data_IF_172497367317
#
_entry.id   IF_172497367317
#
_cell.length_a   1.000
_cell.length_b   1.000
_cell.length_c   1.000
_cell.angle_alpha   90.00
_cell.angle_beta   90.00
_cell.angle_gamma   90.00
#
_symmetry.space_group_name_H-M   'P 1'
#
loop_
_entity.id
_entity.type
_entity.pdbx_description
1 polymer ?
#
# COMPACT_ATOMS: atom_id res chain seq x y z
N UNK A 1 -9.57 -26.63 -50.33
CA UNK A 1 -8.99 -27.94 -49.10
C UNK A 1 -8.50 -27.19 -47.98
N UNK A 2 -8.15 -26.13 -47.48
CA UNK A 2 -7.92 -24.93 -46.56
C UNK A 2 -9.69 -25.08 -46.20
N UNK A 3 -10.00 -24.49 -47.06
CA UNK A 3 -11.57 -24.37 -46.06
C UNK A 3 -12.36 -24.79 -45.26
N UNK A 4 -11.99 -26.81 -45.88
CA UNK A 4 -12.91 -27.84 -45.19
C UNK A 4 -11.74 -27.79 -43.84
N UNK A 5 -11.09 -27.63 -43.44
CA UNK A 5 -10.23 -27.67 -42.60
C UNK A 5 -10.60 -26.86 -41.73
N UNK A 6 -10.73 -25.73 -42.00
CA UNK A 6 -10.94 -24.56 -41.11
C UNK A 6 -12.48 -24.46 -40.62
N UNK A 7 -13.42 -25.34 -41.32
CA UNK A 7 -14.90 -25.66 -40.49
C UNK A 7 -15.10 -26.60 -39.81
N UNK A 8 -13.84 -27.98 -40.28
CA UNK A 8 -13.27 -28.73 -39.09
C UNK A 8 -12.64 -28.42 -37.74
N UNK A 9 -11.76 -27.62 -37.85
CA UNK A 9 -11.17 -27.36 -36.60
C UNK A 9 -12.10 -26.30 -35.57
N UNK A 10 -13.08 -25.37 -36.34
CA UNK A 10 -13.74 -24.69 -35.70
C UNK A 10 -15.15 -25.24 -35.12
N UNK A 11 -15.40 -26.05 -36.01
CA UNK A 11 -16.80 -27.23 -35.17
C UNK A 11 -16.38 -28.13 -33.97
N UNK A 12 -14.93 -28.28 -34.51
CA UNK A 12 -14.32 -29.09 -33.30
C UNK A 12 -14.12 -28.76 -32.16
N UNK A 13 -13.83 -27.11 -32.12
CA UNK A 13 -13.69 -26.20 -30.92
C UNK A 13 -14.75 -25.66 -30.08
N UNK A 14 -15.97 -25.54 -30.89
CA UNK A 14 -17.29 -25.56 -30.60
C UNK A 14 -18.03 -26.78 -30.05
N UNK A 15 -17.53 -27.71 -30.42
CA UNK A 15 -18.18 -28.95 -30.29
C UNK A 15 -17.24 -29.59 -28.45
N UNK A 16 -15.96 -29.15 -28.44
CA UNK A 16 -14.87 -29.38 -27.34
C UNK A 16 -15.01 -28.27 -26.43
N UNK A 17 -15.95 -26.96 -26.53
CA UNK A 17 -16.38 -25.89 -25.93
C UNK A 17 -17.83 -26.54 -24.90
N UNK A 18 -18.50 -26.85 -26.58
CA UNK A 18 -19.55 -27.19 -25.58
C UNK A 18 -19.64 -28.32 -24.84
N UNK A 19 -18.77 -29.37 -25.04
CA UNK A 19 -19.09 -30.48 -23.91
C UNK A 19 -18.06 -30.77 -22.67
N UNK A 20 -17.19 -29.28 -22.62
CA UNK A 20 -16.69 -28.53 -21.66
C UNK A 20 -18.09 -27.83 -21.07
N UNK A 21 -18.70 -27.56 -21.45
CA UNK A 21 -19.87 -26.77 -20.79
C UNK A 21 -20.80 -27.62 -20.53
N UNK A 22 -20.91 -28.77 -21.02
CA UNK A 22 -22.37 -29.64 -20.44
C UNK A 22 -21.29 -30.87 -19.37
N UNK A 23 -20.21 -31.37 -19.22
CA UNK A 23 -19.85 -31.88 -18.07
C UNK A 23 -19.60 -30.80 -16.77
N UNK A 24 -18.99 -29.58 -16.79
CA UNK A 24 -19.41 -28.33 -16.19
C UNK A 24 -20.48 -28.26 -15.42
N UNK A 25 -21.92 -28.07 -16.60
CA UNK A 25 -22.81 -28.54 -15.39
C UNK A 25 -23.79 -29.33 -14.63
N UNK A 26 -22.96 -30.61 -15.45
CA UNK A 26 -23.28 -32.04 -14.75
C UNK A 26 -22.49 -31.76 -13.50
N UNK A 27 -20.79 -31.54 -13.27
CA UNK A 27 -19.78 -31.04 -11.84
C UNK A 27 -20.44 -30.48 -11.17
N UNK A 28 -21.40 -28.80 -11.19
CA UNK A 28 -21.94 -28.08 -10.54
C UNK A 28 -23.10 -28.53 -9.80
N UNK A 29 -24.35 -29.24 -10.75
CA UNK A 29 -24.98 -30.23 -9.73
C UNK A 29 -24.99 -31.42 -9.85
N UNK A 30 -23.84 -32.08 -9.20
CA UNK A 30 -23.23 -32.89 -8.53
C UNK A 30 -22.45 -32.30 -7.44
N UNK A 31 -21.49 -30.71 -7.31
CA UNK A 31 -21.49 -30.24 -6.35
C UNK A 31 -22.26 -29.19 -5.46
N UNK A 32 -23.13 -30.08 -4.70
CA UNK A 32 -23.67 -29.59 -3.75
C UNK A 32 -22.85 -30.49 -2.31
N UNK A 33 -22.04 -29.69 -1.98
CA UNK A 33 -21.14 -29.63 -0.66
C UNK A 33 -22.03 -29.18 0.52
N UNK A 34 -22.25 -30.33 1.12
CA UNK A 34 -22.37 -30.42 2.52
C UNK A 34 -22.63 -29.15 3.51
N UNK A 35 -24.37 -29.59 3.88
CA UNK A 35 -24.68 -28.93 5.27
C UNK A 35 -24.40 -27.85 6.05
N UNK A 36 -23.37 -27.45 5.67
CA UNK A 36 -23.28 -25.67 6.74
C UNK A 36 -23.61 -24.67 5.88
N UNK A 37 -25.20 -23.98 6.68
CA UNK A 37 -25.26 -22.69 6.21
C UNK A 37 -24.57 -21.60 5.94
N UNK A 38 -24.03 -21.73 4.69
CA UNK A 38 -22.59 -20.37 3.94
C UNK A 38 -23.13 -18.96 4.23
N UNK A 39 -22.65 -18.04 4.30
CA UNK A 39 -22.78 -16.48 4.27
C UNK A 39 -23.53 -16.52 2.86
N UNK A 40 -24.63 -15.63 3.29
CA UNK A 40 -25.47 -15.43 2.02
C UNK A 40 -24.97 -14.75 0.79
N UNK A 41 -24.91 -14.43 -0.42
CA UNK A 41 -24.40 -13.56 -1.58
C UNK A 41 -25.13 -13.79 -2.71
N UNK A 42 -25.13 -13.09 -3.15
CA UNK A 42 -25.43 -12.82 -5.06
C UNK A 42 -24.80 -14.54 -5.66
N UNK A 43 -25.69 -14.90 -6.45
CA UNK A 43 -25.28 -16.28 -6.88
C UNK A 43 -23.87 -15.96 -8.18
N UNK A 44 -22.94 -16.91 -8.34
CA UNK A 44 -21.62 -16.98 -9.02
C UNK A 44 -22.21 -16.90 -9.91
N UNK A 45 -21.05 -16.70 -11.22
CA UNK A 45 -21.22 -17.28 -12.46
C UNK A 45 -20.42 -18.45 -12.48
N UNK A 46 -20.18 -19.65 -13.32
CA UNK A 46 -19.05 -20.57 -13.05
C UNK A 46 -18.12 -20.29 -13.11
N UNK A 47 -17.59 -19.77 -14.14
CA UNK A 47 -15.86 -19.36 -14.30
C UNK A 47 -15.65 -18.21 -13.69
N UNK A 48 -16.67 -16.60 -13.89
CA UNK A 48 -16.31 -16.08 -13.32
C UNK A 48 -16.42 -15.52 -11.97
N UNK A 49 -17.26 -16.19 -11.53
CA UNK A 49 -17.79 -15.82 -10.04
C UNK A 49 -19.16 -14.76 -10.17
N UNK A 50 -18.90 -13.38 -9.40
CA UNK A 50 -19.27 -12.37 -9.53
C UNK A 50 -18.56 -11.17 -10.20
N UNK A 51 -17.77 -11.48 -10.70
CA UNK A 51 -16.89 -10.55 -11.30
C UNK A 51 -17.92 -9.50 -12.43
N UNK A 52 -18.57 -9.84 -12.65
CA UNK A 52 -19.65 -9.38 -14.32
C UNK A 52 -20.58 -8.79 -12.84
N UNK A 53 -20.77 -8.79 -11.87
CA UNK A 53 -22.00 -8.43 -10.97
C UNK A 53 -21.17 -6.69 -9.90
N UNK A 54 -19.90 -6.93 -9.88
CA UNK A 54 -18.99 -5.80 -9.20
C UNK A 54 -18.48 -5.09 -9.74
N UNK A 55 -18.70 -3.92 -9.91
CA UNK A 55 -17.75 -2.32 -10.32
C UNK A 55 -16.16 -2.91 -9.62
N UNK A 56 -15.33 -3.21 -10.37
CA UNK A 56 -13.81 -3.84 -10.05
C UNK A 56 -13.43 -2.48 -9.77
N UNK A 57 -13.26 -1.10 -10.29
CA UNK A 57 -13.08 0.15 -10.13
C UNK A 57 -13.33 0.86 -8.67
N UNK A 58 -14.58 0.12 -8.25
CA UNK A 58 -15.16 0.82 -7.07
C UNK A 58 -15.63 -0.46 -6.55
N UNK A 59 -15.06 -1.38 -6.13
CA UNK A 59 -15.41 -2.31 -5.38
C UNK A 59 -15.97 -2.22 -3.68
N UNK A 60 -14.86 -1.04 -3.46
CA UNK A 60 -15.37 -0.39 -1.87
C UNK A 60 -16.96 -0.19 -2.42
N UNK A 61 -17.35 0.17 -3.17
CA UNK A 61 -18.77 0.77 -3.34
C UNK A 61 -19.92 -0.59 -3.63
N UNK A 62 -19.11 -1.29 -4.32
CA UNK A 62 -19.80 -2.64 -5.01
C UNK A 62 -20.51 -3.15 -3.59
N UNK A 63 -19.40 -3.71 -2.85
CA UNK A 63 -19.50 -4.49 -1.82
C UNK A 63 -20.08 -3.53 -0.23
N UNK A 64 -20.06 -2.44 -0.65
CA UNK A 64 -20.98 -1.88 0.81
C UNK A 64 -22.51 -2.09 -0.05
N UNK A 65 -22.81 -1.55 -0.91
CA UNK A 65 -24.35 -1.94 -1.57
C UNK A 65 -24.96 -2.85 -1.30
N UNK A 66 -24.01 -4.44 -1.77
CA UNK A 66 -23.98 -5.60 -1.55
C UNK A 66 -24.72 -6.25 0.02
N UNK A 67 -23.52 -5.49 1.22
CA UNK A 67 -24.00 -5.44 2.63
C UNK A 67 -25.46 -4.86 2.67
N UNK A 68 -25.62 -4.07 2.06
CA UNK A 68 -27.48 -3.64 2.16
C UNK A 68 -28.20 -4.30 2.01
N UNK A 69 -27.92 -5.34 0.88
CA UNK A 69 -28.89 -6.36 0.46
C UNK A 69 -28.57 -7.72 1.08
N UNK A 70 -27.54 -8.11 1.85
CA UNK A 70 -27.44 -9.70 2.20
C UNK A 70 -26.60 -9.80 3.48
N UNK A 71 -26.67 -8.37 4.07
CA UNK A 71 -26.35 -8.12 5.38
C UNK A 71 -25.26 -8.15 5.63
N UNK A 72 -24.49 -8.15 6.86
CA UNK A 72 -23.13 -7.90 7.48
C UNK A 72 -22.38 -8.77 7.13
N UNK A 73 -22.80 -10.04 7.07
CA UNK A 73 -21.82 -11.28 6.51
C UNK A 73 -22.39 -11.54 5.47
N UNK A 74 -21.61 -11.50 4.32
CA UNK A 74 -22.10 -12.16 2.85
C UNK A 74 -21.05 -12.88 1.99
N UNK A 75 -20.94 -13.31 0.77
CA UNK A 75 -20.02 -14.58 0.17
C UNK A 75 -20.02 -13.80 -1.08
N UNK A 76 -18.92 -13.83 -1.94
CA UNK A 76 -18.66 -12.95 -2.69
C UNK A 76 -18.01 -13.92 -3.58
N UNK A 77 -17.57 -14.20 -4.65
CA UNK A 77 -16.16 -14.89 -5.54
C UNK A 77 -15.51 -14.11 -6.50
N UNK A 78 -14.51 -14.14 -6.29
CA UNK A 78 -13.50 -13.65 -7.43
C UNK A 78 -13.07 -14.77 -8.49
N UNK A 79 -13.58 -14.65 -9.47
CA UNK A 79 -13.70 -15.82 -10.26
C UNK A 79 -13.64 -17.40 -9.65
N UNK A 80 -12.75 -17.95 -9.11
CA UNK A 80 -13.33 -19.77 -8.77
C UNK A 80 -12.67 -19.44 -7.05
N UNK A 81 -12.02 -18.28 -6.89
CA UNK A 81 -11.62 -17.71 -4.92
C UNK A 81 -13.08 -16.94 -4.67
N UNK A 82 -13.71 -18.29 -3.45
CA UNK A 82 -14.53 -17.67 -2.35
C UNK A 82 -14.19 -16.76 -1.45
N UNK A 83 -14.50 -15.59 -0.86
CA UNK A 83 -14.40 -14.25 -0.48
C UNK A 83 -15.49 -14.13 0.63
N UNK A 84 -15.16 -14.46 1.60
CA UNK A 84 -16.02 -13.62 3.12
C UNK A 84 -16.29 -11.97 3.02
N UNK A 85 -17.35 -11.13 2.98
CA UNK A 85 -17.02 -9.89 3.00
C UNK A 85 -18.09 -9.60 4.24
N UNK A 86 -16.64 -9.00 5.50
CA UNK A 86 -17.44 -8.67 6.85
C UNK A 86 -17.72 -7.10 6.22
N UNK A 87 -18.83 -6.35 6.72
CA UNK A 87 -19.11 -5.34 6.65
C UNK A 87 -19.93 -4.42 8.06
N UNK A 88 -18.90 -3.71 8.32
CA UNK A 88 -19.60 -3.15 9.76
C UNK A 88 -19.25 -2.68 10.59
N UNK A 89 -19.25 -2.06 11.51
CA UNK A 89 -18.46 -2.10 12.94
C UNK A 89 -18.08 -2.81 13.55
N UNK A 90 -19.42 -3.39 14.12
CA UNK A 90 -19.48 -4.39 15.11
C UNK A 90 -18.91 -6.00 14.21
N UNK A 91 -19.23 -5.67 13.33
CA UNK A 91 -18.91 -7.58 12.57
C UNK A 91 -17.38 -7.50 12.28
N UNK A 92 -16.56 -6.53 11.56
CA UNK A 92 -15.48 -6.27 11.79
C UNK A 92 -14.68 -6.67 12.72
N UNK A 93 -14.79 -5.69 13.79
CA UNK A 93 -14.37 -5.94 15.24
C UNK A 93 -14.79 -6.88 16.05
N UNK A 94 -15.77 -7.66 15.84
CA UNK A 94 -16.12 -9.15 16.54
C UNK A 94 -14.62 -10.74 15.49
N UNK A 95 -14.80 -10.20 13.91
CA UNK A 95 -13.64 -11.16 13.56
C UNK A 95 -12.13 -10.27 14.26
N UNK A 96 -11.86 -9.53 14.05
CA UNK A 96 -10.34 -8.82 13.94
C UNK A 96 -9.88 -8.95 15.37
N UNK A 97 -10.86 -8.72 16.55
CA UNK A 97 -10.81 -8.44 17.92
C UNK A 97 -10.89 -10.17 18.56
N UNK A 98 -11.84 -10.28 17.97
CA UNK A 98 -12.70 -11.90 19.43
C UNK A 98 -12.14 -12.88 18.65
N UNK A 99 -12.16 -13.07 17.59
CA UNK A 99 -11.50 -14.07 16.29
C UNK A 99 -10.12 -14.09 16.00
N UNK A 100 -9.00 -12.88 16.17
CA UNK A 100 -7.79 -12.61 15.61
C UNK A 100 -7.08 -13.73 15.44
N UNK A 101 -7.06 -14.81 16.29
CA UNK A 101 -6.01 -16.10 15.96
C UNK A 101 -6.84 -16.79 14.25
N UNK A 102 -8.02 -17.05 14.58
CA UNK A 102 -8.47 -17.50 13.24
C UNK A 102 -8.52 -16.52 11.98
N UNK A 103 -8.81 -15.26 12.15
CA UNK A 103 -8.80 -14.09 10.90
C UNK A 103 -7.11 -13.35 11.08
N UNK A 104 -6.23 -13.70 11.83
CA UNK A 104 -5.13 -13.62 11.93
C UNK A 104 -4.03 -13.07 10.27
N UNK A 105 -4.08 -14.59 9.60
CA UNK A 105 -3.49 -14.44 8.79
C UNK A 105 -4.42 -13.98 7.56
N UNK A 106 -2.90 -13.07 6.57
CA UNK A 106 -3.29 -12.64 5.60
C UNK A 106 -3.50 -13.36 3.95
N UNK A 107 -4.39 -13.36 3.07
CA UNK A 107 -4.16 -13.91 1.79
C UNK A 107 -2.67 -13.31 0.94
N UNK A 108 -1.95 -13.92 0.87
CA UNK A 108 -0.90 -12.94 0.29
C UNK A 108 -1.30 -13.72 -1.47
N UNK A 109 -1.73 -12.62 -2.22
CA UNK A 109 -2.19 -12.96 -3.42
C UNK A 109 -0.68 -13.48 -4.43
N UNK A 110 -0.51 -13.39 -5.72
CA UNK A 110 0.38 -13.72 -6.39
C UNK A 110 1.45 -12.49 -6.63
N UNK A 111 0.93 -11.72 -6.87
CA UNK A 111 1.74 -10.41 -6.85
C UNK A 111 2.56 -9.91 -5.71
N UNK A 112 2.06 -10.07 -4.40
CA UNK A 112 2.55 -10.11 -3.20
C UNK A 112 3.61 -10.95 -3.01
N UNK A 113 2.87 -12.47 -3.41
CA UNK A 113 4.35 -12.99 -3.37
C UNK A 113 5.57 -13.11 -4.00
N UNK A 114 4.94 -12.35 -5.52
CA UNK A 114 6.35 -11.71 -6.33
C UNK A 114 7.04 -10.76 -5.46
N UNK A 115 6.29 -10.03 -5.02
CA UNK A 115 7.08 -8.62 -4.04
C UNK A 115 7.86 -9.00 -3.23
N UNK A 116 7.60 -9.95 -2.32
CA UNK A 116 7.79 -10.34 -1.03
C UNK A 116 8.73 -11.43 -1.06
N UNK A 117 8.80 -12.46 -2.06
CA UNK A 117 9.56 -13.87 -1.83
C UNK A 117 8.84 -14.91 -0.24
N UNK A 118 7.91 -14.09 0.18
CA UNK A 118 7.83 -15.12 1.44
C UNK A 118 8.46 -14.39 2.61
N UNK A 119 8.79 -13.16 1.98
CA UNK A 119 10.27 -12.45 3.65
C UNK A 119 9.23 -11.17 3.57
N UNK A 120 10.11 -10.59 4.60
CA UNK A 120 9.39 -9.07 5.15
C UNK A 120 8.70 -9.24 5.99
N UNK A 121 7.53 -8.07 6.15
CA UNK A 121 6.52 -7.89 7.19
C UNK A 121 5.30 -7.92 6.66
N UNK A 122 4.62 -7.47 5.02
CA UNK A 122 3.46 -7.05 4.84
C UNK A 122 2.51 -8.04 4.33
N UNK A 123 3.50 -8.93 3.84
CA UNK A 123 2.73 -10.33 2.96
C UNK A 123 3.59 -11.34 2.92
N UNK A 124 3.38 -11.88 4.35
CA UNK A 124 4.05 -12.72 4.62
C UNK A 124 3.09 -13.77 5.96
N UNK A 125 3.12 -14.46 6.67
CA UNK A 125 2.21 -15.48 7.40
C UNK A 125 3.05 -16.33 8.64
N UNK A 126 2.64 -16.28 9.42
CA UNK A 126 3.26 -17.94 10.49
C UNK A 126 5.15 -16.93 11.03
N UNK A 127 5.17 -17.85 11.74
CA UNK A 127 6.67 -17.64 12.26
C UNK A 127 7.54 -16.08 11.72
N UNK A 128 7.80 -16.17 10.38
CA UNK A 128 8.20 -15.24 9.71
C UNK A 128 7.94 -13.74 10.24
N UNK A 129 6.68 -14.14 10.17
CA UNK A 129 5.82 -12.58 10.09
C UNK A 129 5.62 -12.23 11.82
N UNK A 130 5.61 -13.10 12.22
CA UNK A 130 5.37 -12.53 13.98
C UNK A 130 6.69 -12.02 14.31
N UNK A 131 7.80 -12.76 14.22
CA UNK A 131 8.92 -12.66 14.19
C UNK A 131 9.79 -11.00 13.64
N UNK A 132 9.46 -11.16 12.30
CA UNK A 132 9.69 -10.00 11.79
C UNK A 132 8.68 -8.18 12.32
N UNK A 133 7.60 -8.66 12.48
CA UNK A 133 6.78 -7.85 13.09
C UNK A 133 7.06 -7.46 14.61
N UNK A 134 7.36 -8.82 15.57
CA UNK A 134 8.17 -7.88 16.85
C UNK A 134 9.05 -7.28 16.54
N UNK A 135 10.18 -7.51 15.95
CA UNK A 135 11.43 -6.65 15.78
C UNK A 135 11.10 -5.67 15.74
N UNK A 136 10.50 -5.57 14.12
CA UNK A 136 10.05 -4.17 13.54
C UNK A 136 9.24 -3.10 14.57
N UNK A 137 8.29 -3.90 15.41
CA UNK A 137 7.72 -2.50 15.82
C UNK A 137 8.27 -2.39 17.75
N UNK A 138 9.25 -3.25 17.72
CA UNK A 138 10.45 -3.24 19.06
C UNK A 138 11.28 -2.14 18.61
N UNK A 139 11.89 -2.47 17.61
CA UNK A 139 12.61 -1.27 16.81
C UNK A 139 12.36 0.23 16.73
N UNK A 140 11.37 0.19 15.80
CA UNK A 140 11.01 1.46 15.46
C UNK A 140 9.92 1.94 16.67
N UNK A 141 9.59 1.50 17.79
CA UNK A 141 9.32 2.32 18.92
C UNK A 141 10.96 2.65 19.96
N UNK A 142 11.71 1.83 19.64
CA UNK A 142 12.71 2.06 19.84
C UNK A 142 13.83 3.57 19.33
N UNK A 143 13.40 3.48 18.11
CA UNK A 143 14.25 4.56 17.56
C UNK A 143 12.81 5.92 17.31
N UNK A 144 12.22 5.97 18.26
CA UNK A 144 11.50 6.75 18.85
C UNK A 144 10.10 7.37 18.13
N UNK A 145 9.66 6.29 16.98
CA UNK A 145 8.14 6.12 16.57
C UNK A 145 6.80 6.13 17.41
N UNK A 146 6.70 7.16 17.84
CA UNK A 146 5.52 7.84 18.85
C UNK A 146 6.33 8.43 20.16
N UNK A 147 7.45 8.92 20.24
CA UNK A 147 8.41 9.49 21.43
C UNK A 147 9.01 10.38 20.95
N UNK A 148 9.87 11.49 21.70
CA UNK A 148 10.89 12.59 21.18
C UNK A 148 11.82 12.54 19.75
N UNK A 149 12.56 11.15 19.81
CA UNK A 149 13.81 11.20 18.63
C UNK A 149 13.05 11.03 17.26
N UNK A 150 11.71 10.30 17.36
CA UNK A 150 11.09 10.66 15.68
C UNK A 150 10.68 12.04 15.45
N UNK A 151 9.65 12.42 16.78
CA UNK A 151 9.49 14.17 16.88
C UNK A 151 10.09 15.30 15.82
N UNK A 152 11.94 14.56 16.65
CA UNK A 152 12.87 15.41 15.83
C UNK A 152 13.02 15.24 14.83
N UNK A 153 13.29 14.32 13.92
CA UNK A 153 13.29 14.23 12.40
C UNK A 153 12.16 14.48 11.65
N UNK A 154 10.82 14.36 12.18
CA UNK A 154 9.98 14.57 11.51
C UNK A 154 9.78 16.80 11.67
N UNK A 155 10.24 17.15 12.72
CA UNK A 155 10.09 18.56 12.60
C UNK A 155 11.17 19.09 11.88
N UNK A 156 12.46 18.57 11.51
CA UNK A 156 13.56 18.55 10.85
C UNK A 156 12.71 18.97 9.81
N UNK A 157 12.31 17.34 9.23
CA UNK A 157 11.61 17.23 8.15
C UNK A 157 10.91 18.50 7.39
N UNK A 158 10.21 18.85 8.70
CA UNK A 158 9.11 19.63 7.97
C UNK A 158 9.91 21.68 8.36
N UNK A 159 10.83 21.75 8.28
CA UNK A 159 11.78 22.52 8.10
C UNK A 159 11.69 22.66 6.67
N UNK A 160 12.57 21.50 6.02
CA UNK A 160 13.31 21.64 4.79
C UNK A 160 11.89 21.46 3.83
N UNK A 161 10.53 20.93 3.78
CA UNK A 161 9.63 21.20 3.45
C UNK A 161 9.28 22.60 3.29
N UNK A 162 9.15 23.61 4.13
CA UNK A 162 8.47 25.25 4.20
C UNK A 162 9.27 25.44 3.43
N UNK A 163 10.95 25.41 3.23
CA UNK A 163 11.86 26.19 2.71
C UNK A 163 11.81 25.74 1.15
N UNK A 164 11.30 24.14 0.72
CA UNK A 164 10.80 23.89 -1.03
C UNK A 164 9.64 24.65 -1.07
N UNK A 165 8.65 25.41 0.05
CA UNK A 165 7.35 25.74 -0.80
C UNK A 165 7.60 27.18 -0.72
N UNK A 166 8.73 27.83 0.00
CA UNK A 166 8.94 29.05 -0.15
C UNK A 166 9.23 29.60 -1.09
N UNK A 167 10.35 28.50 -2.01
CA UNK A 167 10.54 28.41 -3.39
C UNK A 167 9.94 29.36 -4.55
N UNK A 168 8.00 28.54 -3.84
CA UNK A 168 7.38 29.07 -5.14
C UNK A 168 6.98 30.33 -5.19
N UNK A 169 7.13 31.00 -4.24
CA UNK A 169 6.81 32.44 -3.75
C UNK A 169 5.04 32.87 -4.24
N UNK A 170 4.71 31.99 -3.73
CA UNK A 170 3.02 32.39 -3.95
C UNK A 170 2.20 31.99 -5.20
N UNK A 171 3.34 31.03 -6.11
CA UNK A 171 2.87 30.64 -7.60
C UNK A 171 2.13 29.23 -7.31
N UNK A 172 0.94 28.73 -8.17
CA UNK A 172 0.47 27.95 -8.03
C UNK A 172 1.36 27.04 -8.31
N UNK A 173 1.83 25.31 -7.42
CA UNK A 173 2.09 24.44 -7.77
C UNK A 173 1.93 22.87 -7.15
N UNK A 174 2.43 21.70 -8.08
CA UNK A 174 1.76 20.36 -7.26
C UNK A 174 2.72 20.26 -6.35
N UNK A 175 2.28 20.01 -5.25
CA UNK A 175 3.10 19.61 -3.49
C UNK A 175 3.00 17.74 -3.97
N UNK A 176 2.15 17.43 -4.73
CA UNK A 176 1.97 15.58 -4.30
C UNK A 176 3.34 14.85 -4.30
N UNK A 177 4.27 15.34 -5.02
CA UNK A 177 5.35 14.52 -4.80
C UNK A 177 6.14 15.15 -4.18
N UNK A 178 6.66 16.33 -3.48
CA UNK A 178 7.41 16.78 -2.61
C UNK A 178 7.01 16.17 -1.29
N UNK A 179 5.66 16.05 -1.06
CA UNK A 179 5.18 15.79 0.32
C UNK A 179 5.69 14.25 0.28
N UNK A 180 5.67 13.47 -0.75
CA UNK A 180 5.96 12.03 -1.08
C UNK A 180 7.53 11.80 -0.55
N UNK A 181 8.29 12.68 -0.77
CA UNK A 181 10.16 13.22 -0.54
C UNK A 181 10.15 13.36 0.48
N UNK A 182 9.47 14.28 1.71
CA UNK A 182 9.35 14.20 2.70
C UNK A 182 9.06 13.22 3.27
N UNK A 183 7.68 12.64 3.48
CA UNK A 183 7.33 11.59 4.16
C UNK A 183 8.81 9.76 3.96
N UNK A 184 8.85 9.69 2.78
CA UNK A 184 10.13 9.07 2.40
C UNK A 184 11.15 9.54 3.56
N UNK A 185 11.95 10.97 3.24
CA UNK A 185 12.95 11.25 3.57
C UNK A 185 12.84 10.25 5.15
N UNK A 186 11.89 10.71 5.99
CA UNK A 186 11.81 10.42 7.60
C UNK A 186 11.42 9.21 7.63
N UNK A 187 11.31 8.65 6.81
CA UNK A 187 11.73 6.86 6.66
C UNK A 187 13.43 6.38 6.81
N UNK A 188 13.73 7.24 5.42
CA UNK A 188 14.99 6.91 5.41
C UNK A 188 15.72 7.34 6.45
N UNK A 189 15.49 7.97 6.94
CA UNK A 189 16.28 8.42 8.35
C UNK A 189 16.34 7.76 9.31
N UNK A 190 15.20 7.09 9.67
CA UNK A 190 14.84 5.99 10.60
C UNK A 190 15.36 4.32 10.30
N UNK A 191 15.15 4.31 8.80
CA UNK A 191 16.23 2.79 8.46
C UNK A 191 17.09 2.94 8.05
N UNK A 192 17.56 4.15 7.71
CA UNK A 192 19.40 4.05 7.17
C UNK A 192 20.22 5.15 8.33
N UNK A 193 19.54 6.26 9.10
CA UNK A 193 20.00 7.24 9.93
C UNK A 193 20.73 8.22 8.93
N UNK A 194 20.45 8.06 7.51
CA UNK A 194 20.50 9.20 6.30
C UNK A 194 18.89 9.76 5.64
N UNK A 195 19.73 11.36 5.24
CA UNK A 195 17.86 11.93 4.78
C UNK A 195 18.95 12.17 3.16
N UNK A 196 18.19 12.31 2.39
CA UNK A 196 18.57 13.03 0.65
C UNK A 196 18.27 14.42 0.81
N UNK A 197 18.51 15.23 -0.22
CA UNK A 197 18.02 16.24 -0.44
C UNK A 197 16.89 15.94 -1.47
N UNK A 198 16.15 16.94 -2.12
CA UNK A 198 14.23 16.84 -2.49
C UNK A 198 14.90 16.50 -3.87
N UNK A 199 16.44 17.20 -4.58
CA UNK A 199 17.05 17.12 -5.66
C UNK A 199 17.37 15.76 -6.47
N UNK A 200 18.06 15.06 -4.78
CA UNK A 200 18.57 13.81 -4.79
C UNK A 200 18.16 13.08 -6.28
N UNK A 201 18.95 12.04 -7.56
CA UNK A 201 18.31 11.58 -8.02
C UNK A 201 17.60 10.02 -7.57
N UNK A 202 18.50 9.54 -6.42
CA UNK A 202 18.19 8.01 -5.68
C UNK A 202 17.09 8.60 -5.11
N UNK A 203 16.60 9.42 -4.64
CA UNK A 203 15.79 9.46 -3.33
C UNK A 203 14.50 9.85 -4.79
N UNK A 204 14.49 10.80 -5.38
CA UNK A 204 12.96 10.53 -6.68
C UNK A 204 13.15 9.06 -7.53
N UNK A 205 13.89 8.64 -8.19
CA UNK A 205 13.66 7.28 -8.34
C UNK A 205 13.59 5.73 -7.64
N UNK A 206 13.14 6.30 -6.44
CA UNK A 206 13.19 5.16 -5.19
C UNK A 206 11.37 5.69 -5.03
N UNK A 207 11.02 7.01 -4.92
CA UNK A 207 9.87 7.65 -4.42
C UNK A 207 8.78 7.37 -5.81
N UNK A 208 9.16 7.92 -6.82
CA UNK A 208 8.44 7.54 -8.38
C UNK A 208 8.55 5.82 -8.43
N UNK A 209 9.58 5.64 -8.44
CA UNK A 209 9.15 3.78 -8.51
C UNK A 209 7.69 3.40 -7.88
N UNK A 210 7.85 3.46 -6.33
CA UNK A 210 7.23 3.42 -5.37
C UNK A 210 5.71 3.80 -5.46
N UNK A 211 5.65 5.15 -6.10
CA UNK A 211 4.35 5.45 -5.96
C UNK A 211 3.76 4.54 -7.60
N UNK A 212 4.35 4.45 -8.49
CA UNK A 212 3.99 3.92 -10.11
C UNK A 212 3.73 2.34 -9.55
N UNK A 213 4.58 1.56 -8.79
CA UNK A 213 4.01 0.56 -7.99
C UNK A 213 2.85 -0.02 -7.28
N UNK A 214 2.67 1.36 -6.58
CA UNK A 214 1.05 1.11 -6.03
C UNK A 214 0.04 1.92 -6.34
N UNK A 215 -0.11 2.43 -7.64
CA UNK A 215 -0.86 2.61 -8.69
C UNK A 215 -1.05 1.71 -9.59
N UNK A 216 -0.08 1.17 -10.31
CA UNK A 216 0.07 0.00 -11.09
C UNK A 216 -0.65 -1.44 -10.24
N UNK A 217 -0.50 -1.87 -8.98
CA UNK A 217 -0.61 -2.42 -8.67
C UNK A 217 -2.42 -2.69 -8.17
N UNK A 218 -3.33 -1.50 -8.01
CA UNK A 218 -4.20 -1.28 -8.49
C UNK A 218 -5.40 -1.82 -9.74
N UNK A 219 -4.16 -1.69 -10.64
CA UNK A 219 -4.88 -1.66 -12.07
C UNK A 219 -5.56 -3.22 -12.53
N UNK A 220 -6.75 -2.84 -13.31
CA UNK A 220 -7.47 -4.21 -13.68
C UNK A 220 -6.96 -5.30 -14.39
N UNK A 221 -5.05 -5.04 -15.08
CA UNK A 221 -4.56 -5.87 -15.70
C UNK A 221 -3.63 -6.89 -14.53
N UNK A 222 -3.37 -5.90 -13.42
CA UNK A 222 -2.86 -6.86 -11.98
C UNK A 222 -4.15 -7.68 -11.37
N UNK A 223 -5.57 -7.40 -11.65
CA UNK A 223 -5.94 -7.63 -10.78
C UNK A 223 -6.24 -8.92 -11.16
N UNK A 224 -6.52 -9.26 -12.52
CA UNK A 224 -6.33 -10.16 -13.64
C UNK A 224 -5.35 -11.59 -13.38
N UNK A 225 -3.85 -10.69 -13.33
CA UNK A 225 -2.99 -11.11 -12.81
C UNK A 225 -3.44 -12.26 -11.56
N UNK A 226 -3.77 -11.64 -10.80
CA UNK A 226 -3.71 -12.19 -9.15
C UNK A 226 -4.69 -13.20 -9.26
N UNK A 227 -5.96 -13.01 -10.27
CA UNK A 227 -6.68 -14.30 -10.58
C UNK A 227 -6.24 -15.72 -11.87
N UNK A 228 -5.27 -15.40 -12.64
CA UNK A 228 -4.87 -15.95 -13.59
C UNK A 228 -3.08 -15.64 -13.63
N UNK A 229 -2.29 -16.17 -12.37
CA UNK A 229 -1.04 -16.04 -12.68
C UNK A 229 0.06 -16.31 -14.14
N UNK A 230 -0.42 -17.02 -14.77
CA UNK A 230 0.54 -17.54 -15.84
C UNK A 230 0.15 -16.60 -17.14
N UNK A 231 -0.47 -15.19 -16.88
CA UNK A 231 -0.39 -14.37 -17.54
C UNK A 231 0.57 -13.53 -17.22
N UNK A 232 1.17 -13.22 -16.17
CA UNK A 232 2.22 -12.27 -15.76
C UNK A 232 3.16 -11.63 -17.11
N UNK A 233 3.87 -12.84 -17.55
CA UNK A 233 5.19 -12.59 -18.49
C UNK A 233 3.97 -11.56 -19.74
N UNK A 234 2.76 -11.90 -19.85
CA UNK A 234 2.65 -11.22 -21.00
C UNK A 234 2.11 -9.76 -20.95
N UNK A 235 1.75 -9.41 -19.44
CA UNK A 235 0.68 -8.08 -18.64
C UNK A 235 2.07 -6.96 -19.29
N UNK A 236 1.75 -6.36 -19.08
CA UNK A 236 2.91 -5.20 -19.68
C UNK A 236 2.93 -4.17 -17.80
N UNK A 237 2.02 -3.69 -17.28
CA UNK A 237 2.02 -3.62 -16.04
C UNK A 237 2.91 -4.77 -15.22
N UNK A 238 2.73 -6.17 -14.95
CA UNK A 238 2.89 -6.93 -14.52
C UNK A 238 4.91 -6.47 -15.11
N UNK A 239 4.79 -6.98 -16.18
CA UNK A 239 6.64 -6.65 -16.57
C UNK A 239 7.47 -5.12 -15.56
N UNK A 240 6.47 -4.40 -15.91
CA UNK A 240 7.33 -3.02 -15.17
C UNK A 240 6.78 -3.03 -13.96
N UNK A 241 6.03 -3.48 -12.66
CA UNK A 241 6.23 -3.42 -11.84
C UNK A 241 7.43 -5.07 -11.23
N UNK A 242 7.84 -5.98 -11.77
CA UNK A 242 9.03 -6.79 -11.53
C UNK A 242 10.23 -5.61 -12.01
N UNK A 243 9.80 -4.96 -13.16
CA UNK A 243 11.42 -4.29 -13.04
C UNK A 243 11.38 -3.46 -11.84
N UNK A 244 10.38 -2.59 -11.43
CA UNK A 244 10.81 -1.81 -10.32
C UNK A 244 10.96 -2.05 -8.98
N UNK A 245 10.12 -3.06 -8.61
CA UNK A 245 10.76 -4.56 -7.57
C UNK A 245 12.28 -4.67 -7.60
N UNK A 246 12.63 -5.05 -8.41
CA UNK A 246 14.13 -5.25 -8.39
C UNK A 246 15.06 -4.57 -8.70
N UNK A 247 14.53 -3.54 -9.02
CA UNK A 247 15.70 -2.05 -9.16
C UNK A 247 15.57 -1.38 -7.26
N UNK A 248 14.37 -1.39 -6.76
CA UNK A 248 14.25 -0.79 -5.67
C UNK A 248 15.02 -1.70 -4.57
N UNK A 249 15.05 -3.07 -5.18
CA UNK A 249 15.68 -4.34 -4.34
C UNK A 249 17.28 -4.10 -4.45
N UNK A 250 17.81 -3.89 -5.53
CA UNK A 250 19.07 -3.75 -5.87
C UNK A 250 19.50 -2.70 -5.12
N UNK A 251 18.79 -1.49 -4.79
CA UNK A 251 19.32 -0.18 -4.39
C UNK A 251 19.34 -0.58 -2.76
N UNK A 252 18.53 -0.51 -1.89
CA UNK A 252 18.22 -1.80 -1.08
C UNK A 252 19.35 -1.90 -0.45
N UNK A 253 19.85 -3.19 -1.17
CA UNK A 253 20.75 -4.34 -1.06
C UNK A 253 22.24 -3.18 -0.84
N UNK A 254 22.62 -2.07 -1.73
CA UNK A 254 23.82 -1.39 -1.68
C UNK A 254 24.14 -0.53 -0.67
N UNK A 255 22.53 -0.23 0.18
CA UNK A 255 23.01 0.93 1.35
C UNK A 255 22.94 -0.22 2.42
N UNK A 256 22.41 -1.23 3.24
CA UNK A 256 22.22 -2.04 3.50
C UNK A 256 24.55 -2.94 3.37
N UNK A 257 24.85 -2.76 2.49
CA UNK A 257 25.89 -3.01 2.16
C UNK A 257 27.33 -1.83 2.57
N UNK A 258 26.77 -0.36 2.32
CA UNK A 258 27.45 0.38 2.98
C UNK A 258 26.97 0.18 4.65
N UNK A 259 25.88 -0.14 4.89
CA UNK A 259 26.10 -0.12 6.54
C UNK A 259 26.96 -0.93 7.18
N UNK A 260 27.02 -2.30 6.42
CA UNK A 260 27.86 -3.16 7.15
C UNK A 260 29.05 -3.04 7.24
N UNK A 261 29.65 -2.07 6.04
CA UNK A 261 31.06 -1.83 6.56
C UNK A 261 31.54 -0.89 7.19
N UNK A 262 30.34 0.01 7.87
CA UNK A 262 30.53 0.82 8.68
C UNK A 262 29.64 0.51 10.73
N UNK A 263 29.58 -0.66 10.46
CA UNK A 263 29.14 -1.08 11.47
C UNK A 263 29.65 -1.26 12.86
N UNK A 264 29.12 -0.43 13.61
CA UNK A 264 30.12 -0.51 14.95
C UNK A 264 29.06 -0.88 15.98
N UNK A 265 29.90 -1.79 16.91
CA UNK A 265 29.50 -3.21 18.53
C UNK A 265 28.27 -1.83 18.99
N UNK A 266 29.05 -0.98 19.27
CA UNK A 266 29.02 0.41 20.38
C UNK A 266 27.48 1.21 19.66
N UNK A 267 27.57 1.26 18.94
CA UNK A 267 25.97 2.13 18.46
C UNK A 267 25.16 1.62 17.20
N UNK A 268 24.14 1.51 17.79
CA UNK A 268 22.97 1.23 16.93
C UNK A 268 21.79 2.75 16.35
N UNK A 269 22.80 3.30 14.91
CA UNK A 269 21.90 4.51 14.47
C UNK A 269 20.72 4.22 13.84
N UNK A 270 20.24 3.03 12.93
CA UNK A 270 19.81 3.04 12.61
C UNK A 270 18.64 1.90 12.51
N UNK A 271 17.24 1.46 11.68
CA UNK A 271 16.76 0.06 11.93
C UNK A 271 17.45 -1.26 11.54
N UNK A 272 18.58 -0.38 10.22
CA UNK A 272 19.14 -1.50 9.49
C UNK A 272 20.70 -2.01 10.58
N UNK A 273 21.29 -1.36 11.83
CA UNK A 273 22.06 -1.89 12.35
C UNK A 273 21.59 -2.26 13.44
N UNK A 274 20.04 -1.86 13.98
CA UNK A 274 19.57 -3.00 15.06
C UNK A 274 19.08 -4.13 14.73
N UNK A 275 18.70 -4.47 13.27
CA UNK A 275 18.65 -5.80 12.67
C UNK A 275 19.90 -6.81 12.32
N UNK A 276 21.11 -6.28 12.20
CA UNK A 276 22.22 -6.11 11.72
C UNK A 276 23.19 -7.00 13.19
N UNK A 277 22.64 -6.14 14.47
CA UNK A 277 23.22 -6.58 15.81
C UNK A 277 22.57 -7.79 16.40
N UNK A 278 21.09 -7.58 15.82
CA UNK A 278 20.17 -8.99 16.42
C UNK A 278 20.54 -10.47 15.27
N UNK A 279 21.17 -9.90 14.26
CA UNK A 279 21.53 -11.33 13.26
C UNK A 279 22.97 -11.68 14.16
N UNK A 280 23.99 -10.90 13.92
CA UNK A 280 24.92 -11.35 14.54
C UNK A 280 24.79 -11.90 15.68
N UNK A 281 24.21 -11.18 17.14
CA UNK A 281 24.03 -11.59 18.15
C UNK A 281 23.07 -13.42 18.31
N UNK A 282 22.14 -13.60 17.10
CA UNK A 282 21.92 -14.97 16.96
C UNK A 282 22.83 -15.87 16.56
N UNK A 283 23.48 -15.70 15.38
CA UNK A 283 24.85 -16.29 14.47
C UNK A 283 25.34 -16.71 15.83
N UNK A 284 26.14 -15.94 16.90
CA UNK A 284 27.26 -16.01 18.09
C UNK A 284 26.45 -17.03 19.09
N UNK A 285 25.79 -16.97 19.22
CA UNK A 285 24.60 -17.50 19.78
C UNK A 285 24.35 -19.44 19.30
N UNK A 286 24.30 -19.24 18.31
CA UNK A 286 24.36 -20.62 17.31
C UNK A 286 23.28 -21.29 17.27
N UNK A 287 22.37 -20.40 17.69
CA UNK A 287 20.43 -20.47 16.95
C UNK A 287 20.45 -21.24 15.99
N UNK A 288 20.10 -22.55 15.51
CA UNK A 288 19.80 -22.79 14.22
C UNK A 288 18.47 -22.40 14.05
N UNK A 289 18.53 -22.05 12.76
CA UNK A 289 16.70 -21.74 11.62
C UNK A 289 16.26 -20.63 12.31
N UNK A 290 17.11 -19.21 12.29
CA UNK A 290 17.11 -17.67 12.39
C UNK A 290 16.11 -17.47 11.51
N UNK A 291 14.82 -16.37 11.57
CA UNK A 291 14.57 -15.81 10.79
C UNK A 291 15.25 -14.54 10.42
N UNK A 292 16.24 -13.87 11.05
CA UNK A 292 17.09 -12.55 10.71
C UNK A 292 17.63 -13.62 9.50
N UNK A 293 17.53 -13.27 8.04
CA UNK A 293 18.07 -13.43 7.35
C UNK A 293 18.47 -11.97 6.12
N UNK A 294 19.41 -12.05 5.69
CA UNK A 294 19.81 -10.84 4.44
C UNK A 294 18.38 -10.33 3.39
N UNK A 295 17.62 -11.24 3.26
CA UNK A 295 15.97 -11.72 2.40
C UNK A 295 15.17 -10.61 3.48
N UNK A 296 15.44 -11.20 4.52
CA UNK A 296 14.53 -10.77 5.53
C UNK A 296 14.19 -9.51 5.84
N UNK A 297 16.00 -9.13 5.73
CA UNK A 297 16.32 -7.28 6.22
C UNK A 297 15.60 -6.82 4.75
N UNK A 298 16.26 -6.82 3.89
CA UNK A 298 15.80 -6.38 2.36
C UNK A 298 14.53 -5.65 2.45
N UNK A 299 13.83 -7.06 2.25
CA UNK A 299 11.88 -6.94 2.08
C UNK A 299 11.37 -6.38 3.48
N UNK A 300 12.00 -6.74 4.94
CA UNK A 300 11.18 -5.60 6.01
C UNK A 300 11.65 -3.86 5.80
N UNK A 301 12.60 -3.77 5.06
CA UNK A 301 13.02 -1.98 5.00
C UNK A 301 12.41 -1.40 3.59
N UNK A 302 12.33 -2.86 2.64
CA UNK A 302 11.48 -1.86 1.50
C UNK A 302 9.69 -2.10 2.27
N UNK A 303 9.18 -2.97 2.38
CA UNK A 303 7.68 -3.02 3.11
C UNK A 303 7.79 -1.85 4.01
N UNK A 304 8.62 -1.42 4.55
CA UNK A 304 8.21 -0.41 5.65
C UNK A 304 8.47 1.17 4.79
N UNK A 305 9.57 0.91 3.86
CA UNK A 305 9.54 2.59 3.51
C UNK A 305 8.45 3.10 2.37
N UNK A 306 8.22 1.52 1.47
CA UNK A 306 6.74 2.10 0.78
C UNK A 306 5.38 2.24 0.89
N UNK A 307 4.91 1.08 2.53
CA UNK A 307 4.42 1.54 3.57
C UNK A 307 3.86 3.10 4.07
N UNK A 308 4.79 3.52 4.52
CA UNK A 308 4.79 4.36 5.60
C UNK A 308 5.02 5.47 4.51
N UNK A 309 5.66 6.10 2.88
CA UNK A 309 5.98 6.65 2.61
C UNK A 309 4.80 7.18 1.42
N UNK A 310 3.83 6.61 0.82
CA UNK A 310 2.53 6.56 0.14
C UNK A 310 1.25 6.97 0.83
N UNK A 311 1.48 5.99 1.89
CA UNK A 311 0.13 6.60 2.72
C UNK A 311 -0.06 7.52 3.74
N UNK A 312 1.40 7.90 4.04
CA UNK A 312 0.57 9.25 4.41
C UNK A 312 1.35 10.48 4.20
N UNK A 313 2.03 10.19 2.67
CA UNK A 313 2.10 11.09 1.76
C UNK A 313 0.53 11.68 1.07
N UNK A 314 -0.01 10.63 0.79
CA UNK A 314 -1.83 10.71 0.24
C UNK A 314 -2.39 11.35 1.16
N UNK A 315 -2.31 11.15 2.29
CA UNK A 315 -2.87 11.47 3.87
C UNK A 315 -2.82 12.93 3.66
N UNK A 316 -1.58 13.25 3.67
CA UNK A 316 -1.29 15.14 4.14
C UNK A 316 -1.44 15.57 2.64
N UNK A 317 -1.44 14.92 1.33
CA UNK A 317 -1.98 15.75 0.11
C UNK A 317 -3.52 16.08 0.32
N UNK A 318 -4.08 14.90 0.50
CA UNK A 318 -5.76 15.19 1.43
C UNK A 318 -6.00 16.15 2.30
N UNK A 319 -5.30 16.09 2.95
CA UNK A 319 -5.44 17.17 4.26
C UNK A 319 -5.23 18.73 3.23
N UNK A 320 -4.17 18.92 2.64
CA UNK A 320 -3.73 20.00 1.77
C UNK A 320 -4.70 20.53 0.77
N UNK A 321 -5.37 19.81 0.41
CA UNK A 321 -6.40 19.46 -0.84
C UNK A 321 -7.91 20.27 -0.15
N UNK A 322 -8.35 19.32 1.19
CA UNK A 322 -9.24 20.19 2.26
C UNK A 322 -9.03 21.19 2.58
N UNK A 323 -8.09 21.68 3.02
CA UNK A 323 -7.53 23.49 3.66
C UNK A 323 -7.66 24.20 2.45
N UNK A 324 -7.10 23.56 1.09
CA UNK A 324 -7.40 24.86 -0.03
C UNK A 324 -9.06 24.85 -0.22
N UNK A 325 -9.98 23.58 0.12
CA UNK A 325 -11.37 23.76 -0.43
C UNK A 325 -12.21 23.93 0.66
N UNK A 326 -11.96 24.22 1.49
CA UNK A 326 -12.09 24.85 3.09
C UNK A 326 -11.79 26.09 3.45
N UNK A 327 -11.44 26.96 3.03
CA UNK A 327 -10.64 28.08 3.64
C UNK A 327 -11.52 28.59 5.12
N UNK A 328 -12.25 28.55 5.33
CA UNK A 328 -13.03 28.74 6.58
C UNK A 328 -12.82 27.98 7.86
N UNK A 329 -11.97 26.88 7.55
CA UNK A 329 -11.89 26.00 8.35
C UNK A 329 -10.20 26.26 8.69
N UNK A 330 -9.29 27.10 7.82
CA UNK A 330 -7.98 27.67 8.40
C UNK A 330 -7.66 28.45 9.49
N UNK A 331 -8.67 29.06 9.48
CA UNK A 331 -9.14 30.51 10.85
C UNK A 331 -9.14 30.11 12.30
N UNK A 332 -8.41 30.42 12.94
CA UNK A 332 -8.82 30.96 14.34
C UNK A 332 -9.54 29.20 15.49
N UNK A 333 -8.27 28.28 15.58
CA UNK A 333 -8.05 27.33 16.51
C UNK A 333 -6.92 26.56 16.29
N UNK A 334 -5.78 26.75 17.49
CA UNK A 334 -4.67 25.72 17.35
C UNK A 334 -5.34 24.57 17.89
N UNK A 335 -4.39 23.18 16.84
CA UNK A 335 -5.36 21.76 16.85
C UNK A 335 -5.13 21.50 18.69
N UNK A 336 -6.71 20.84 19.29
CA UNK A 336 -7.18 20.58 20.49
C UNK A 336 -6.63 19.06 20.31
N UNK A 337 -6.46 18.34 19.39
CA UNK A 337 -5.85 17.58 19.26
C UNK A 337 -4.43 16.84 19.11
N UNK A 338 -3.60 18.19 18.92
CA UNK A 338 -2.40 17.12 19.24
C UNK A 338 -1.90 16.55 20.23
N UNK A 339 -2.71 15.89 21.22
CA UNK A 339 -2.38 14.47 21.85
C UNK A 339 -2.80 13.36 21.28
N UNK A 340 -3.90 13.68 20.12
CA UNK A 340 -4.81 12.32 19.03
C UNK A 340 -4.43 12.68 18.34
N UNK A 341 -3.59 12.78 17.41
CA UNK A 341 -3.65 12.94 16.02
C UNK A 341 -1.91 12.12 16.15
N UNK A 342 -1.60 11.35 15.18
CA UNK A 342 -0.49 10.28 14.75
C UNK A 342 0.22 11.60 14.40
N UNK A 343 1.07 11.02 15.17
CA UNK A 343 2.11 12.87 14.95
C UNK A 343 3.37 13.10 13.89
N UNK A 344 3.45 12.21 12.93
CA UNK A 344 3.79 12.41 11.66
C UNK A 344 2.67 13.78 10.83
N UNK A 345 1.30 13.10 10.83
CA UNK A 345 0.09 13.92 10.65
C UNK A 345 -0.16 15.09 10.83
N UNK A 346 0.25 15.24 12.27
CA UNK A 346 -0.01 16.32 13.26
C UNK A 346 0.80 17.07 12.70
N UNK A 347 1.73 17.04 13.07
CA UNK A 347 3.31 17.75 12.95
C UNK A 347 3.57 18.48 11.62
N UNK A 348 3.08 17.08 10.46
CA UNK A 348 2.94 17.71 8.82
C UNK A 348 2.21 18.81 8.54
N UNK A 349 0.83 18.72 9.56
CA UNK A 349 -0.26 19.35 8.99
C UNK A 349 -0.42 21.09 9.79
N UNK A 350 0.15 20.66 11.42
CA UNK A 350 0.09 21.99 11.72
C UNK A 350 1.19 22.67 11.58
N UNK A 351 2.46 22.40 11.40
CA UNK A 351 3.58 22.97 10.68
C UNK A 351 3.56 23.87 9.43
N UNK A 352 2.89 22.92 8.42
CA UNK A 352 2.29 23.76 6.76
C UNK A 352 1.22 25.00 7.10
N UNK A 353 0.09 24.97 8.06
CA UNK A 353 -0.77 25.71 8.73
C UNK A 353 -0.24 26.88 9.43
N UNK A 354 0.69 26.65 10.42
CA UNK A 354 1.15 28.07 11.12
C UNK A 354 1.68 28.92 10.19
N UNK A 355 2.41 28.19 8.78
CA UNK A 355 3.21 29.10 8.12
C UNK A 355 2.58 29.66 6.53
N UNK A 356 1.45 28.72 6.02
CA UNK A 356 0.67 28.92 5.44
C UNK A 356 -0.67 29.01 5.23
N UNK A 357 -1.57 29.81 4.40
CA UNK A 357 -2.66 29.56 3.81
C UNK A 357 -2.63 28.79 2.40
N UNK A 358 -3.71 27.48 2.10
CA UNK A 358 -3.30 27.15 1.13
C UNK A 358 -4.92 27.29 0.39
N UNK A 359 -4.69 28.15 -0.52
CA UNK A 359 -5.95 28.34 -2.25
C UNK A 359 -5.69 27.58 -3.56
N UNK A 360 -7.16 27.58 -3.76
CA UNK A 360 -6.67 27.40 -4.76
C UNK A 360 -6.03 27.61 -6.01
N UNK A 361 -5.57 27.23 -7.02
CA UNK A 361 -5.09 28.17 -7.94
C UNK A 361 -5.74 29.50 -9.68
N UNK A 362 -4.93 30.56 -9.14
CA UNK A 362 -5.72 31.48 -9.78
C UNK A 362 -6.82 31.41 -10.94
N UNK A 363 -7.67 31.60 -10.99
CA UNK A 363 -9.13 31.31 -11.79
C UNK A 363 -9.42 30.27 -11.43
N UNK A 364 -9.01 29.08 -10.04
CA UNK A 364 -10.06 28.40 -10.26
C UNK A 364 -10.76 28.11 -8.77
N UNK A 365 -12.36 28.15 -8.18
CA UNK A 365 -13.32 28.16 -7.66
C UNK A 365 -12.67 27.11 -6.64
N UNK A 366 -13.20 27.48 -4.96
CA UNK A 366 -13.33 26.18 -4.33
C UNK A 366 -14.25 24.93 -4.71
N UNK A 367 -15.26 25.43 -5.64
CA UNK A 367 -16.62 24.18 -6.03
C UNK A 367 -15.23 23.54 -7.35
N UNK A 368 -15.09 24.04 -7.58
CA UNK A 368 -14.42 23.37 -8.84
C UNK A 368 -13.05 22.57 -8.84
N UNK A 369 -12.41 22.52 -7.25
CA UNK A 369 -11.39 21.77 -6.27
C UNK A 369 -12.49 20.03 -6.55
N UNK A 370 -11.78 18.83 -7.43
CA UNK A 370 -12.52 17.47 -7.46
C UNK A 370 -12.39 17.00 -6.17
N UNK A 371 -12.99 16.39 -5.61
CA UNK A 371 -12.54 15.35 -4.22
C UNK A 371 -12.86 14.25 -4.64
N UNK A 372 -13.12 13.83 -6.12
CA UNK A 372 -12.96 12.45 -6.55
C UNK A 372 -11.80 11.84 -6.70
N UNK A 373 -11.86 10.85 -5.59
CA UNK A 373 -10.15 9.75 -5.54
C UNK A 373 -9.95 9.43 -6.87
N UNK A 374 -8.62 9.54 -7.34
CA UNK A 374 -8.08 8.23 -8.46
C UNK A 374 -8.22 6.61 -7.11
N UNK A 375 -8.93 5.96 -8.23
CA UNK A 375 -8.84 4.66 -7.15
C UNK A 375 -7.96 3.58 -8.19
N UNK A 376 -6.96 3.21 -7.05
CA UNK A 376 -5.95 2.09 -7.16
C UNK A 376 -5.75 0.92 -6.17
N UNK A 377 -4.80 1.03 -5.60
CA UNK A 377 -4.39 0.15 -4.11
C UNK A 377 -4.64 1.08 -3.17
N UNK A 378 -3.84 2.12 -3.31
CA UNK A 378 -4.57 3.37 -2.83
C UNK A 378 -5.67 4.61 -3.19
N UNK A 379 -6.50 5.45 -2.32
CA UNK A 379 -7.25 6.16 -3.03
C UNK A 379 -6.57 7.42 -2.93
N UNK A 380 -6.09 7.97 -3.73
CA UNK A 380 -5.80 9.37 -4.05
C UNK A 380 -6.13 10.11 -4.45
N UNK A 381 -5.81 11.68 -3.90
CA UNK A 381 -6.29 12.75 -4.67
C UNK A 381 -6.16 13.04 -6.00
N UNK A 382 -6.67 13.95 -7.28
CA UNK A 382 -6.05 14.17 -8.58
C UNK A 382 -4.96 14.96 -7.99
N UNK A 383 -4.12 15.47 -8.78
CA UNK A 383 -3.52 16.21 -9.11
C UNK A 383 -3.77 17.35 -9.47
N UNK A 384 -3.65 18.81 -8.10
CA UNK A 384 -4.58 19.77 -8.36
C UNK A 384 -3.01 20.84 -7.90
N UNK A 385 -3.17 21.92 -8.87
CA UNK A 385 -2.57 23.06 -8.38
C UNK A 385 -3.04 23.96 -7.14
N UNK A 386 -1.98 24.13 -6.03
CA UNK A 386 -2.05 24.69 -4.88
C UNK A 386 -1.24 26.23 -4.96
N UNK A 387 -1.83 26.95 -4.64
CA UNK A 387 -1.10 27.98 -3.67
C UNK A 387 -0.97 28.40 -2.43
N UNK A 388 0.13 28.62 -2.20
CA UNK A 388 0.35 29.20 -0.34
C UNK A 388 0.58 30.57 -0.55
N UNK A 389 0.03 31.13 0.39
CA UNK A 389 -0.11 32.17 0.59
C UNK A 389 0.61 32.69 2.60
N UNK A 390 1.78 33.53 2.17
CA UNK A 390 2.60 33.29 3.92
C UNK A 390 1.58 33.84 4.77
N UNK A 391 1.33 33.64 6.02
CA UNK A 391 1.11 33.89 6.95
C UNK A 391 1.98 35.03 8.18
N UNK A 392 3.23 35.00 7.43
CA UNK A 392 3.72 36.02 8.42
C UNK A 392 3.28 37.40 7.44
#
# INVERSE_FOLDING_TARGET
>A
MLDVLFQSTFTCMLCAVGILLVLQLLYSSFTSQGKWKEPPGPRPLQLLGNLLQLDLRRLDRSLFDLSKKYGPVFTVYFGFKKVVVLAGYRTVKQALLYHAEEFGDREVTPLFNDFNKGHGILFTNGDTWQEMRRFALTTLRDFGMGKRLSEEKIIEECHYLIEEFEQHKGKAFNSSQTIKYASSNILHAIMFGKRFGYKDPVLRAIVDRDDHTIHLSGSPSIMLYNLFPWLGPFISNWRKLMENVEANKLEIISKVEDLKNTLNTDSCRCFVDAFLHRKQSLEDSKTKNSHYTDDNLVYSVMNLLAAGTDTTGTTVQWCLLFMAKYPHIQGRRVCLGESLARMELFLFFTSLLQRFCFTPAPGVTEDELDLTPIVGFTLTPSPHPLCTVSRQ
#
